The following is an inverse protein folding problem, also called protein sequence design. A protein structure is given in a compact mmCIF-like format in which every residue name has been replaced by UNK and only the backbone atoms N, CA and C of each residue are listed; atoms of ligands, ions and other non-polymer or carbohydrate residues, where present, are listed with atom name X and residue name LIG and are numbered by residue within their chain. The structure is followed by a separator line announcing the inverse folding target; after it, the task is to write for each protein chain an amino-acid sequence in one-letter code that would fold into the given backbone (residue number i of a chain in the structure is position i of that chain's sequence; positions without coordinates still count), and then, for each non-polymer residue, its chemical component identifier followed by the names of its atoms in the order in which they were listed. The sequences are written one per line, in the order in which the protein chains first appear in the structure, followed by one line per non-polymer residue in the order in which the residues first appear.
data_IF_435145556665
#
_entry.id   IF_435145556665
#
_cell.length_a   1.000
_cell.length_b   1.000
_cell.length_c   1.000
_cell.angle_alpha   90.00
_cell.angle_beta   90.00
_cell.angle_gamma   90.00
#
_symmetry.space_group_name_H-M   'P 1'
#
loop_
_entity.id
_entity.type
_entity.pdbx_description
1 polymer ?
#
# COMPACT_ATOMS: atom_id res chain seq x y z
N UNK A 1 -0.77 12.45 -5.43
CA UNK A 1 0.33 11.55 -5.23
C UNK A 1 0.13 10.88 -3.75
N UNK A 2 -0.16 9.05 -3.97
CA UNK A 2 -0.28 8.97 -3.13
C UNK A 2 0.56 7.07 -3.06
N UNK A 3 0.91 6.78 -1.91
CA UNK A 3 1.72 5.59 -1.38
C UNK A 3 0.59 4.42 -0.91
N UNK A 4 1.39 3.42 -0.50
CA UNK A 4 0.85 1.90 0.06
C UNK A 4 1.65 1.53 0.94
N UNK A 5 1.55 1.58 2.20
CA UNK A 5 1.76 0.97 3.66
C UNK A 5 1.62 0.19 3.69
N UNK A 6 2.11 -1.01 3.64
CA UNK A 6 1.71 -2.65 3.80
C UNK A 6 2.13 -3.07 5.56
N UNK A 7 1.01 -3.40 5.75
CA UNK A 7 1.19 -4.09 7.46
C UNK A 7 1.35 -5.63 6.71
N UNK A 8 2.61 -6.07 7.60
CA UNK A 8 3.24 -7.15 7.28
C UNK A 8 2.73 -8.43 8.08
N UNK A 9 2.50 -9.48 7.92
CA UNK A 9 2.21 -10.68 9.07
C UNK A 9 3.86 -11.16 9.24
N UNK A 10 4.97 -11.72 8.59
CA UNK A 10 5.71 -11.81 8.41
C UNK A 10 6.96 -11.28 7.58
N UNK A 11 7.90 -11.01 7.85
CA UNK A 11 9.37 -10.48 6.48
C UNK A 11 9.23 -9.38 6.44
N UNK A 12 9.64 -8.81 5.02
CA UNK A 12 9.37 -7.75 4.50
C UNK A 12 8.80 -7.48 3.25
N UNK A 13 8.68 -6.24 3.05
CA UNK A 13 7.87 -5.41 2.05
C UNK A 13 9.20 -4.98 0.65
N UNK A 14 10.15 -5.27 1.30
CA UNK A 14 11.22 -4.25 0.61
C UNK A 14 10.99 -5.38 -0.82
N UNK A 15 10.78 -6.26 -0.92
CA UNK A 15 10.95 -6.81 -2.19
C UNK A 15 9.84 -6.70 -3.51
N UNK A 16 9.05 -5.97 -2.79
CA UNK A 16 7.36 -5.94 -3.36
C UNK A 16 7.30 -4.97 -4.17
N UNK A 17 7.52 -4.47 -5.63
CA UNK A 17 7.50 -3.43 -5.94
C UNK A 17 6.38 -2.41 -5.90
N UNK A 18 5.16 -2.97 -5.68
CA UNK A 18 4.08 -2.07 -5.53
C UNK A 18 3.84 -1.57 -3.97
N UNK A 19 4.58 -1.86 -3.28
CA UNK A 19 5.00 -1.48 -1.51
C UNK A 19 5.84 -0.34 -2.07
N UNK A 20 6.59 0.05 -2.89
CA UNK A 20 7.41 0.57 -3.19
C UNK A 20 7.02 2.15 -3.97
N UNK A 21 6.24 1.88 -4.95
CA UNK A 21 5.29 2.68 -5.81
C UNK A 21 4.95 3.87 -5.09
N UNK A 22 4.82 4.93 -5.88
CA UNK A 22 3.89 6.03 -6.18
C UNK A 22 2.82 6.11 -7.37
N UNK A 23 1.52 6.63 -6.68
CA UNK A 23 0.52 6.47 -7.32
C UNK A 23 0.00 7.93 -7.86
N UNK A 24 -0.55 8.47 -8.75
CA UNK A 24 -0.86 9.65 -9.18
C UNK A 24 -1.90 10.01 -8.68
N UNK A 25 -2.89 8.74 -8.58
CA UNK A 25 -4.04 8.20 -8.18
C UNK A 25 -4.73 7.57 -7.16
N UNK A 26 -5.76 7.83 -6.31
CA UNK A 26 -6.70 6.69 -5.66
C UNK A 26 -6.79 5.34 -6.44
N UNK A 27 -7.46 5.89 -7.10
CA UNK A 27 -7.52 4.46 -8.40
C UNK A 27 -6.76 3.42 -8.68
N UNK A 28 -5.55 4.21 -8.88
CA UNK A 28 -3.96 3.60 -8.69
C UNK A 28 -3.68 3.00 -7.93
N UNK A 29 -3.83 3.40 -6.69
CA UNK A 29 -3.56 3.46 -5.18
C UNK A 29 -4.41 1.72 -4.71
N UNK A 30 -5.54 1.41 -5.02
CA UNK A 30 -6.28 0.63 -5.19
C UNK A 30 -5.92 -0.41 -5.50
N UNK A 31 -5.44 -0.60 -7.30
CA UNK A 31 -5.02 -1.31 -8.02
C UNK A 31 -3.71 -2.01 -7.20
N UNK A 32 -2.87 -1.03 -7.22
CA UNK A 32 -1.26 -1.86 -6.61
C UNK A 32 -1.78 -2.39 -5.18
N UNK A 33 -2.73 -2.24 -4.16
CA UNK A 33 -3.38 -2.25 -3.28
C UNK A 33 -3.81 -3.94 -3.02
N UNK A 34 -4.56 -4.19 -4.03
CA UNK A 34 -5.18 -5.48 -4.38
C UNK A 34 -4.10 -6.14 -5.24
N UNK A 35 -3.15 -5.80 -5.65
CA UNK A 35 -2.04 -6.65 -6.18
C UNK A 35 -1.31 -7.25 -5.19
N UNK A 36 -0.94 -6.31 -4.33
CA UNK A 36 -0.06 -6.40 -2.84
C UNK A 36 -0.85 -7.20 -1.92
N UNK A 37 -2.42 -7.21 -1.76
CA UNK A 37 -2.98 -8.18 -0.69
C UNK A 37 -2.58 -10.06 -1.31
N UNK A 38 -2.45 -9.85 -2.51
CA UNK A 38 -2.07 -11.53 -3.06
C UNK A 38 -0.66 -11.72 -2.39
N UNK A 39 -0.27 -11.45 -1.88
CA UNK A 39 0.55 -12.04 -0.99
C UNK A 39 -0.10 -12.31 0.34
N UNK A 40 0.21 -13.92 0.55
CA UNK A 40 -0.13 -13.68 2.09
C UNK A 40 0.48 -13.72 3.11
N UNK A 41 1.97 -12.37 3.04
CA UNK A 41 2.74 -12.33 3.86
C UNK A 41 1.86 -11.04 4.71
N UNK A 42 0.89 -10.51 3.86
CA UNK A 42 0.29 -9.23 4.24
C UNK A 42 -1.27 -8.85 4.08
N UNK A 43 -1.50 -8.64 5.65
CA UNK A 43 -2.76 -8.44 6.49
C UNK A 43 -3.19 -7.45 6.34
N UNK A 44 -2.91 -6.02 5.87
CA UNK A 44 -3.48 -5.12 5.72
C UNK A 44 -2.84 -3.75 4.73
N UNK A 45 -3.61 -3.01 3.73
CA UNK A 45 -2.54 -2.00 3.36
C UNK A 45 -3.74 -0.65 3.82
N UNK A 46 -1.98 0.24 3.96
CA UNK A 46 -2.83 1.61 4.19
C UNK A 46 -2.72 2.62 2.70
N UNK A 47 -4.03 3.20 1.81
CA UNK A 47 -3.30 4.22 1.39
C UNK A 47 -3.53 5.49 1.91
N UNK A 48 -2.35 6.50 1.88
CA UNK A 48 -1.94 8.00 2.58
C UNK A 48 -1.38 8.49 1.52
N UNK A 49 -1.49 9.72 1.59
CA UNK A 49 -0.92 11.02 0.51
C UNK A 49 0.53 10.85 0.84
N UNK A 50 1.18 11.36 0.19
CA UNK A 50 2.45 11.19 -0.49
C UNK A 50 3.11 12.90 -0.05
N UNK A 51 2.35 12.97 1.20
CA UNK A 51 2.95 14.12 1.96
C UNK A 51 3.56 14.05 3.16
N UNK A 52 4.26 15.47 3.93
CA UNK A 52 4.67 15.29 4.97
C UNK A 52 4.13 16.14 5.94
N UNK A 53 2.93 15.62 6.94
CA UNK A 53 3.09 14.64 7.71
C UNK A 53 1.98 13.52 6.08
N UNK A 54 2.69 12.22 6.27
CA UNK A 54 1.51 11.31 5.55
C UNK A 54 0.08 11.84 5.93
N UNK A 55 -1.05 12.24 5.27
CA UNK A 55 -2.22 11.87 5.39
C UNK A 55 -2.90 11.04 4.86
N UNK A 56 -3.86 9.91 6.27
CA UNK A 56 -4.43 9.05 5.84
C UNK A 56 -5.57 9.44 5.08
N UNK A 57 -5.63 8.40 3.90
CA UNK A 57 -6.91 7.85 3.03
C UNK A 57 -7.70 7.37 3.26
N UNK A 58 -7.12 5.46 3.22
CA UNK A 58 -8.16 4.63 3.55
C UNK A 58 -7.24 3.27 4.01
N UNK A 59 -8.44 2.08 4.52
CA UNK A 59 -7.38 1.15 5.07
C UNK A 59 -8.11 -0.27 4.25
N UNK A 60 -7.39 -0.67 3.49
CA UNK A 60 -8.06 -2.07 2.51
C UNK A 60 -7.45 -3.25 3.09
N UNK A 61 -8.01 -4.21 3.38
CA UNK A 61 -7.85 -5.41 3.69
C UNK A 61 -8.56 -6.67 3.12
N UNK A 62 -8.33 -8.09 3.62
CA UNK A 62 -8.14 -9.13 3.00
C UNK A 62 -9.82 -9.54 2.93
#
# INVERSE_FOLDING_TARGET
MFKVIATMRRGSSTGIAAAWARYDTIEGARIGTATLLRDDRILRAMIVRDEIPPAFVEWVER
#
